data_IF_456944827400
#
_entry.id   IF_456944827400
#
_cell.length_a   1.000
_cell.length_b   1.000
_cell.length_c   1.000
_cell.angle_alpha   90.00
_cell.angle_beta   90.00
_cell.angle_gamma   90.00
#
_symmetry.space_group_name_H-M   'P 1'
#
loop_
_entity.id
_entity.type
_entity.pdbx_description
1 polymer ?
#
# COMPACT_ATOMS: atom_id res chain seq x y z
N UNK A 1 -0.59 -2.22 7.79
CA UNK A 1 -1.32 -3.26 6.52
C UNK A 1 -1.53 -2.20 5.36
N UNK A 2 -2.46 -1.04 5.53
CA UNK A 2 -2.34 -0.71 4.57
C UNK A 2 -1.29 0.28 3.94
N UNK A 3 -0.41 0.36 5.05
CA UNK A 3 0.97 1.24 4.76
C UNK A 3 1.64 0.06 4.11
N UNK A 4 1.99 -1.03 4.50
CA UNK A 4 2.72 -2.28 4.20
C UNK A 4 2.83 -2.44 2.35
N UNK A 5 1.06 -2.21 2.44
CA UNK A 5 0.99 -2.63 0.81
C UNK A 5 1.40 -1.30 0.61
N UNK A 6 1.36 -0.35 0.75
CA UNK A 6 1.97 1.11 -0.09
C UNK A 6 3.56 0.65 -0.45
N UNK A 7 3.90 0.72 1.01
CA UNK A 7 5.32 0.33 0.45
C UNK A 7 6.19 -0.75 -0.18
N UNK A 8 5.34 -1.95 -0.20
CA UNK A 8 5.05 -3.07 -1.20
C UNK A 8 5.06 -2.34 -2.73
N UNK A 9 4.11 -1.84 -3.26
CA UNK A 9 3.55 -0.99 -4.00
C UNK A 9 4.90 -0.37 -4.54
N UNK A 10 5.58 0.63 -3.77
CA UNK A 10 6.44 1.51 -4.41
C UNK A 10 7.73 0.71 -4.59
N UNK A 11 7.74 -0.33 -3.47
CA UNK A 11 9.33 -1.13 -4.19
C UNK A 11 9.15 -2.14 -5.21
N UNK A 12 8.52 -2.55 -5.35
CA UNK A 12 8.23 -3.32 -6.32
C UNK A 12 8.29 -2.74 -7.71
N UNK A 13 7.50 -1.12 -7.99
CA UNK A 13 8.02 -0.10 -8.93
C UNK A 13 9.23 0.40 -8.73
N UNK A 14 9.96 -0.07 -7.98
CA UNK A 14 11.89 0.40 -8.01
C UNK A 14 11.75 1.96 -7.54
N UNK A 15 10.85 2.72 -7.19
CA UNK A 15 10.56 4.28 -6.59
C UNK A 15 11.26 4.56 -5.29
N UNK A 16 11.86 5.64 -5.24
CA UNK A 16 12.42 6.23 -3.80
C UNK A 16 11.13 6.90 -2.93
N UNK A 17 11.02 6.96 -1.71
CA UNK A 17 10.29 7.20 -1.15
C UNK A 17 10.85 8.91 -1.61
N UNK A 18 11.72 9.56 -1.93
CA UNK A 18 11.96 10.76 -2.67
C UNK A 18 11.36 10.91 -3.67
N UNK A 19 11.12 10.05 -4.72
CA UNK A 19 10.64 10.41 -5.98
C UNK A 19 9.39 10.34 -6.08
N UNK A 20 8.58 9.33 -5.38
CA UNK A 20 7.11 9.39 -5.27
C UNK A 20 6.51 10.75 -4.43
N UNK A 21 7.18 10.96 -3.43
CA UNK A 21 7.02 12.12 -2.57
C UNK A 21 6.96 13.31 -3.60
N UNK A 22 7.92 13.94 -4.74
CA UNK A 22 8.14 14.34 -4.85
C UNK A 22 7.11 14.17 -6.76
N UNK A 23 6.53 12.96 -7.20
CA UNK A 23 5.53 12.80 -7.74
C UNK A 23 4.27 13.54 -7.11
N UNK A 24 3.76 12.78 -6.09
CA UNK A 24 2.45 13.20 -5.32
C UNK A 24 2.48 14.59 -4.78
N UNK A 25 3.65 15.30 -5.46
CA UNK A 25 3.63 17.06 -4.64
C UNK A 25 3.49 16.87 -3.26
N UNK A 26 3.49 15.79 -2.95
CA UNK A 26 3.67 16.08 -0.76
C UNK A 26 5.35 15.82 -0.12
N UNK A 27 5.27 16.40 1.14
CA UNK A 27 6.53 16.20 1.42
C UNK A 27 7.01 14.76 1.40
N UNK A 28 8.24 14.50 1.70
CA UNK A 28 9.07 13.15 2.16
C UNK A 28 8.94 12.69 3.12
N UNK A 29 8.56 13.69 4.09
CA UNK A 29 8.39 13.14 5.96
C UNK A 29 7.01 12.82 6.09
N UNK A 30 6.11 13.09 5.34
CA UNK A 30 4.43 12.83 5.71
C UNK A 30 4.53 11.34 4.61
N UNK A 31 5.04 11.53 3.55
CA UNK A 31 5.14 9.87 3.02
C UNK A 31 5.75 9.12 3.80
N UNK A 32 6.62 9.44 4.16
CA UNK A 32 7.16 8.06 5.52
C UNK A 32 6.51 7.97 6.63
N UNK A 33 5.85 8.70 7.08
CA UNK A 33 4.90 8.94 8.31
C UNK A 33 3.51 7.56 8.18
N UNK A 34 3.47 8.05 6.70
CA UNK A 34 2.57 6.97 5.84
C UNK A 34 2.89 5.54 6.04
N UNK A 35 3.89 5.32 5.36
CA UNK A 35 4.56 3.79 5.06
C UNK A 35 4.88 3.31 6.52
N UNK A 36 5.39 4.37 7.67
CA UNK A 36 5.53 3.73 8.41
C UNK A 36 4.71 3.25 9.65
N UNK A 37 3.22 3.19 9.20
CA UNK A 37 1.69 3.22 9.63
C UNK A 37 1.80 4.10 10.98
N UNK A 38 2.47 5.60 10.93
CA UNK A 38 1.86 6.30 11.92
C UNK A 38 1.05 7.07 11.28
N UNK A 39 0.61 7.89 10.18
CA UNK A 39 -0.48 8.41 9.77
C UNK A 39 -1.03 7.66 9.14
N UNK A 40 -2.81 7.82 9.21
CA UNK A 40 -3.25 6.79 8.15
C UNK A 40 -2.81 7.95 7.07
N UNK A 41 -3.16 7.15 5.68
CA UNK A 41 -3.09 7.62 4.54
C UNK A 41 -4.54 8.42 4.18
N UNK A 42 -4.61 9.75 4.02
CA UNK A 42 -5.68 9.91 3.09
C UNK A 42 -6.50 9.82 1.92
N UNK A 43 -7.72 10.05 2.03
CA UNK A 43 -8.45 9.26 0.39
C UNK A 43 -7.69 10.04 -0.74
N UNK A 44 -6.91 11.31 -1.07
CA UNK A 44 -5.97 12.02 -1.85
C UNK A 44 -4.73 11.35 -2.16
N UNK A 45 -4.56 10.96 -1.20
CA UNK A 45 -3.35 10.00 -1.38
C UNK A 45 -3.68 8.46 -2.10
N UNK A 46 -4.21 7.87 -1.61
CA UNK A 46 -4.62 6.68 -2.25
C UNK A 46 -5.21 6.66 -3.79
N UNK A 47 -6.01 7.98 -3.68
CA UNK A 47 -6.27 8.55 -5.38
C UNK A 47 -5.10 8.58 -6.34
N UNK A 48 -4.17 9.28 -5.51
CA UNK A 48 -3.04 9.02 -6.12
C UNK A 48 -1.93 7.91 -6.22
N UNK A 49 -1.93 6.88 -5.21
CA UNK A 49 -1.47 5.50 -5.74
C UNK A 49 -2.51 4.99 -6.46
N UNK A 50 -3.51 5.08 -6.91
CA UNK A 50 -4.89 4.04 -7.37
C UNK A 50 -4.24 4.64 -9.23
N UNK A 51 -4.11 6.00 -9.01
CA UNK A 51 -3.73 6.31 -10.61
C UNK A 51 -2.34 6.01 -11.07
N UNK A 52 -1.66 6.41 -10.30
CA UNK A 52 -0.14 6.51 -10.55
C UNK A 52 0.49 4.66 -10.57
N UNK A 53 -0.15 3.79 -10.04
CA UNK A 53 0.28 2.14 -10.48
C UNK A 53 -0.77 1.80 -11.02
N UNK A 54 -1.70 2.46 -11.83
CA UNK A 54 -2.77 1.50 -12.59
C UNK A 54 -3.65 0.69 -11.85
N UNK A 55 -4.45 1.01 -10.59
CA UNK A 55 -4.80 0.28 -9.25
C UNK A 55 -6.10 0.74 -9.15
N UNK A 56 -7.47 -0.37 -8.53
CA UNK A 56 -8.25 -0.27 -8.19
C UNK A 56 -8.51 0.67 -7.45
N UNK A 57 -8.85 2.06 -6.80
CA UNK A 57 -8.65 2.75 -5.54
C UNK A 57 -9.67 1.81 -4.49
N UNK A 58 -10.79 1.04 -4.88
CA UNK A 58 -11.54 0.04 -4.07
C UNK A 58 -10.80 -0.75 -3.21
N UNK A 59 -9.98 -1.33 -3.98
CA UNK A 59 -8.63 -2.54 -3.48
C UNK A 59 -7.63 -1.99 -2.26
N UNK A 60 -7.64 -0.31 -2.49
CA UNK A 60 -6.92 0.31 -1.91
C UNK A 60 -7.83 0.81 -0.30
N UNK A 61 -8.61 0.88 -0.39
CA UNK A 61 -9.62 1.54 0.55
C UNK A 61 -10.09 0.03 1.14
N UNK A 62 -10.31 -0.98 0.82
CA UNK A 62 -10.36 -2.14 1.27
C UNK A 62 -9.37 -2.90 2.68
N UNK A 63 -8.14 -2.13 2.02
CA UNK A 63 -7.19 -2.66 2.92
C UNK A 63 -7.00 -1.54 3.99
N UNK A 64 -7.49 -0.61 3.97
CA UNK A 64 -7.61 1.10 4.94
C UNK A 64 -8.91 0.47 5.48
N UNK A 65 -9.76 -0.02 5.43
CA UNK A 65 -11.26 -0.23 5.85
C UNK A 65 -10.90 -1.63 6.54
N UNK A 66 -10.57 -2.57 6.39
CA UNK A 66 -10.69 -4.07 7.11
C UNK A 66 -10.33 -4.05 8.34
N UNK A 67 -9.35 -3.14 8.94
CA UNK A 67 -8.87 -3.65 10.55
C UNK A 67 -9.36 -2.63 11.43
N UNK A 68 -10.12 -1.59 11.14
CA UNK A 68 -10.55 -0.46 12.16
C UNK A 68 -11.53 -1.16 13.29
N UNK A 69 -12.42 -2.08 12.41
CA UNK A 69 -13.69 -2.02 13.10
C UNK A 69 -14.32 -3.45 13.43
N UNK A 70 -13.85 -4.60 13.37
CA UNK A 70 -13.97 -5.75 14.28
C UNK A 70 -15.77 -6.70 13.45
N UNK A 71 -15.50 -6.05 12.32
CA UNK A 71 -17.08 -6.60 11.74
C UNK A 71 -16.74 -7.83 11.05
N UNK A 72 -17.44 -8.99 11.05
CA UNK A 72 -17.18 -10.23 10.99
C UNK A 72 -17.45 -9.96 9.17
N UNK A 73 -15.82 -10.56 8.58
CA UNK A 73 -15.83 -10.44 7.00
C UNK A 73 -15.80 -11.74 6.24
N UNK A 74 -16.42 -11.57 5.44
CA UNK A 74 -16.54 -13.21 4.85
C UNK A 74 -15.61 -13.38 5.13
N UNK A 75 -16.19 -15.27 4.92
CA UNK A 75 -14.80 -16.40 4.22
C UNK A 75 -14.11 -15.74 2.98
N UNK A 76 -14.75 -15.09 1.82
CA UNK A 76 -14.23 -15.52 0.87
C UNK A 76 -13.70 -14.13 0.78
N UNK A 77 -13.45 -13.12 1.56
CA UNK A 77 -12.88 -11.77 2.00
C UNK A 77 -11.65 -12.35 3.13
N UNK A 78 -11.79 -13.01 3.61
CA UNK A 78 -10.51 -13.43 4.59
C UNK A 78 -9.64 -14.42 4.08
N UNK A 79 -10.05 -14.87 2.76
CA UNK A 79 -9.55 -15.61 1.57
C UNK A 79 -8.62 -15.04 0.91
N UNK A 80 -9.31 -13.82 0.20
CA UNK A 80 -9.03 -12.51 -0.54
C UNK A 80 -7.89 -12.04 0.06
N UNK A 81 -7.68 -12.02 1.78
CA UNK A 81 -6.63 -10.83 2.77
C UNK A 81 -5.84 -11.96 3.14
N UNK A 82 -6.05 -13.17 3.05
CA UNK A 82 -4.53 -14.30 2.99
C UNK A 82 -4.13 -14.17 1.90
N UNK A 83 -4.39 -14.37 0.82
CA UNK A 83 -3.93 -14.27 -0.67
C UNK A 83 -3.00 -12.40 -1.02
N UNK A 84 -3.97 -11.56 -0.74
CA UNK A 84 -3.23 -10.78 -0.93
C UNK A 84 -1.94 -10.28 0.02
N UNK A 85 -2.02 -10.62 1.33
CA UNK A 85 -0.78 -10.89 2.90
C UNK A 85 0.52 -11.46 1.79
N UNK A 86 0.24 -12.77 1.24
CA UNK A 86 0.74 -13.81 0.15
C UNK A 86 1.46 -13.07 -0.60
N UNK A 87 0.63 -12.42 -1.56
CA UNK A 87 1.25 -11.19 -2.89
C UNK A 87 2.26 -10.54 -2.32
N UNK A 88 1.75 -9.51 -1.14
CA UNK A 88 2.46 -8.21 -0.68
C UNK A 88 3.99 -8.78 -0.13
N UNK A 89 3.74 -10.01 0.34
CA UNK A 89 5.36 -10.95 1.03
C UNK A 89 5.72 -11.29 0.12
N UNK A 90 5.41 -11.35 -1.38
CA UNK A 90 6.28 -11.94 -2.53
C UNK A 90 6.63 -10.75 -3.28
N UNK A 91 6.04 -9.67 -2.87
CA UNK A 91 6.01 -8.53 -3.58
C UNK A 91 7.50 -7.87 -2.84
N UNK A 92 7.26 -7.70 -1.67
CA UNK A 92 8.93 -7.19 -0.69
C UNK A 92 9.92 -8.14 -0.62
N UNK A 93 9.57 -9.86 -1.46
CA UNK A 93 10.71 -11.04 -1.58
C UNK A 93 11.14 -10.21 -3.12
N UNK A 94 10.27 -10.13 -3.80
CA UNK A 94 11.11 -9.73 -5.11
C UNK A 94 11.69 -8.69 -5.37
N UNK A 95 11.10 -8.04 -4.25
CA UNK A 95 11.46 -5.74 -4.66
C UNK A 95 13.05 -6.39 -3.75
N UNK A 96 13.45 -7.17 -2.63
CA UNK A 96 14.50 -7.32 -2.06
C UNK A 96 15.89 -8.03 -2.70
N UNK A 97 14.85 -8.65 -3.10
CA UNK A 97 16.13 -9.94 -3.86
C UNK A 97 16.08 -9.52 -5.80
N UNK A 98 15.43 -8.29 -6.19
CA UNK A 98 15.18 -8.29 -7.61
C UNK A 98 16.41 -7.65 -7.78
N UNK A 99 17.37 -6.66 -7.65
CA UNK A 99 18.40 -5.69 -7.91
C UNK A 99 19.86 -7.37 -7.81
N UNK A 100 20.48 -6.60 -9.01
CA UNK A 100 21.64 -7.83 -9.74
C UNK A 100 22.48 -7.64 -8.50
#
# INVERSE_FOLDING_TARGET
>A
MINDALVAIRKYHGISQTDLSNQFGISNSYLSEIEKGKKKPSLDLLEKYAEQFDMPLSSLLFFSEKLDDGQPVSVATKFRLASAKKIVRLMEWLSDNGKP
#
